data_IF_634498740308
#
_entry.id   IF_634498740308
#
_cell.length_a   1.000
_cell.length_b   1.000
_cell.length_c   1.000
_cell.angle_alpha   90.00
_cell.angle_beta   90.00
_cell.angle_gamma   90.00
#
_symmetry.space_group_name_H-M   'P 1'
#
loop_
_entity.id
_entity.type
_entity.pdbx_description
1 polymer ?
2 polymer ?
3 water ?
#
loop_
_entity_poly.entity_id
_entity_poly.type
_entity_poly.pdbx_seq_one_letter_code
_entity_poly.pdbx_strand_id
1 'polydeoxyribonucleotide' '(DC)(DG)(DA)(DA)(DT)(DT)(DA)(DA)(DT)(DT)(DC)(DG)' ?
#
# COMPACT_ATOMS: atom_id res chain seq x y z
N UNK I 1 -12.56 1.80 -1.21
CA UNK I 1 -12.86 0.46 -0.64
C UNK I 1 -11.59 -0.32 -0.33
N UNK I 2 -11.50 -0.81 0.91
CA UNK I 2 -10.48 -1.78 1.29
C UNK I 2 -11.11 -3.18 1.30
N UNK I 3 -10.31 -4.22 1.06
CA UNK I 3 -10.84 -5.58 1.15
C UNK I 3 -11.11 -5.96 2.61
N UNK I 4 -11.51 -7.22 2.84
CA UNK I 4 -11.80 -7.71 4.18
C UNK I 4 -10.51 -8.04 4.90
N UNK I 5 -10.50 -7.91 6.21
CA UNK I 5 -9.34 -8.37 7.00
C UNK I 5 -8.32 -7.31 7.36
N UNK I 6 -7.39 -7.68 8.24
CA UNK I 6 -6.41 -6.72 8.73
C UNK I 6 -5.48 -6.28 7.61
N UNK I 7 -5.26 -4.96 7.48
CA UNK I 7 -4.31 -4.47 6.45
C UNK I 7 -2.86 -4.93 6.73
N UNK I 8 -2.08 -5.17 5.67
CA UNK I 8 -0.65 -5.47 5.81
C UNK I 8 0.04 -4.32 6.53
N UNK I 9 1.22 -4.59 7.11
CA UNK I 9 1.93 -3.60 7.89
C UNK I 9 3.43 -3.55 7.57
N UNK I 10 3.77 -2.19 7.42
N UNK J 2 -9.55 -16.02 -17.84
CA UNK J 2 -8.58 -17.01 -17.27
C UNK J 2 -9.14 -18.44 -17.41
N UNK J 3 -8.26 -19.45 -17.43
CA UNK J 3 -8.68 -20.85 -17.43
C UNK J 3 -8.82 -21.38 -15.99
N UNK J 4 -9.18 -22.67 -15.88
CA UNK J 4 -9.37 -23.31 -14.58
C UNK J 4 -8.05 -23.51 -13.83
N UNK J 5 -8.10 -23.44 -12.50
CA UNK J 5 -6.96 -23.84 -11.67
C UNK J 5 -5.97 -22.75 -11.29
N UNK J 6 -4.98 -23.10 -10.49
CA UNK J 6 -3.99 -22.13 -10.06
C UNK J 6 -3.12 -21.66 -11.23
N UNK J 7 -2.95 -20.34 -11.36
CA UNK J 7 -2.06 -19.74 -12.34
C UNK J 7 -0.63 -20.23 -12.18
N UNK J 8 0.06 -20.41 -13.30
CA UNK J 8 1.50 -20.67 -13.27
C UNK J 8 2.16 -19.50 -12.59
N UNK J 9 3.36 -19.72 -12.08
CA UNK J 9 3.99 -18.72 -11.26
C UNK J 9 5.43 -18.57 -11.67
N UNK J 10 6.08 -17.39 -11.66
N UNK K 1 16.75 6.45 -1.59
CA UNK K 1 15.74 5.38 -1.86
C UNK K 1 14.35 5.95 -2.13
N UNK K 2 13.52 5.12 -2.75
CA UNK K 2 12.10 5.41 -2.89
C UNK K 2 11.32 4.35 -2.08
N UNK K 3 10.09 4.70 -1.67
CA UNK K 3 9.27 3.66 -1.03
C UNK K 3 8.94 2.51 -2.01
N UNK K 4 8.50 1.37 -1.48
CA UNK K 4 8.00 0.28 -2.32
C UNK K 4 6.76 0.79 -3.08
N UNK K 5 6.47 0.17 -4.22
CA UNK K 5 5.31 0.56 -5.00
C UNK K 5 5.57 1.74 -5.91
N UNK K 6 4.59 2.05 -6.73
CA UNK K 6 4.67 3.12 -7.70
C UNK K 6 4.75 4.47 -7.02
N UNK K 7 5.55 5.41 -7.58
CA UNK K 7 5.59 6.67 -6.85
C UNK K 7 4.29 7.42 -6.97
N UNK K 8 3.93 8.11 -5.91
CA UNK K 8 2.84 9.04 -5.92
C UNK K 8 3.28 10.24 -6.75
N UNK K 9 2.46 10.70 -7.68
CA UNK K 9 2.76 11.90 -8.44
C UNK K 9 2.10 13.14 -7.85
N UNK K 10 3.02 14.11 -7.79
N UNK L 2 11.41 20.44 15.22
CA UNK L 2 10.00 20.81 15.56
C UNK L 2 9.35 19.76 16.48
N UNK L 3 8.12 20.04 16.92
CA UNK L 3 7.34 19.07 17.69
C UNK L 3 6.88 17.95 16.76
N UNK L 4 6.14 16.98 17.30
CA UNK L 4 5.64 15.86 16.51
C UNK L 4 4.51 16.33 15.59
N UNK L 5 4.26 15.59 14.50
CA UNK L 5 3.13 15.88 13.62
C UNK L 5 3.31 17.06 12.68
N UNK L 6 2.29 17.29 11.84
CA UNK L 6 2.32 18.36 10.84
C UNK L 6 2.40 19.72 11.50
N UNK L 7 3.25 20.61 11.00
CA UNK L 7 3.33 21.93 11.63
C UNK L 7 2.05 22.75 11.44
N UNK L 8 1.65 23.49 12.47
CA UNK L 8 0.52 24.42 12.37
C UNK L 8 0.95 25.56 11.48
N UNK L 9 0.04 26.06 10.66
CA UNK L 9 0.35 27.19 9.81
C UNK L 9 -0.10 28.52 10.44
N UNK L 10 0.62 29.57 10.53
#
# INVERSE_FOLDING_TARGET
RKPRGRPKKX
RKPRGRPKKX
RKPRGRPKKX
RKPRGRPKKX
#
